data_IF_497013444631
#
_entry.id   IF_497013444631
#
_cell.length_a   1.000
_cell.length_b   1.000
_cell.length_c   1.000
_cell.angle_alpha   90.00
_cell.angle_beta   90.00
_cell.angle_gamma   90.00
#
_symmetry.space_group_name_H-M   'P 1'
#
loop_
_entity.id
_entity.type
_entity.pdbx_description
1 polymer ?
#
# COMPACT_ATOMS: atom_id res chain seq x y z
N UNK A 1 -13.79 8.01 17.48
CA UNK A 1 -14.13 7.32 16.66
C UNK A 1 -13.78 8.24 15.10
N UNK A 2 -13.50 9.88 14.90
CA UNK A 2 -13.52 10.51 14.20
C UNK A 2 -11.90 10.62 13.23
N UNK A 3 -10.86 10.66 13.83
CA UNK A 3 -9.51 10.65 13.65
C UNK A 3 -9.54 9.20 12.76
N UNK A 4 -10.04 8.10 13.35
CA UNK A 4 -9.62 6.70 12.37
C UNK A 4 -10.17 6.58 10.98
N UNK A 5 -12.03 7.70 10.93
CA UNK A 5 -12.09 7.61 9.61
C UNK A 5 -11.46 8.67 9.01
N UNK A 6 -10.53 9.89 9.62
CA UNK A 6 -10.16 10.58 8.79
C UNK A 6 -8.62 9.86 8.07
N UNK A 7 -7.80 9.22 9.01
CA UNK A 7 -7.04 8.45 8.74
C UNK A 7 -7.19 7.47 7.81
N UNK A 8 -7.81 6.31 8.08
CA UNK A 8 -8.47 5.81 6.48
C UNK A 8 -8.99 6.10 4.90
N UNK A 9 -9.35 7.71 5.25
CA UNK A 9 -9.89 7.97 4.41
C UNK A 9 -8.42 8.74 3.60
N UNK A 10 -7.35 9.36 4.41
CA UNK A 10 -6.15 9.88 3.64
C UNK A 10 -5.42 8.66 3.14
N UNK A 11 -5.99 7.64 3.83
CA UNK A 11 -4.79 6.14 3.29
C UNK A 11 -5.52 5.65 2.01
N UNK A 12 -6.72 5.83 1.96
CA UNK A 12 -7.54 5.34 0.73
C UNK A 12 -7.22 6.62 -0.45
N UNK A 13 -7.01 7.50 0.04
CA UNK A 13 -6.69 8.54 -1.59
C UNK A 13 -5.16 8.92 -1.39
N UNK A 14 -4.48 8.91 -0.76
CA UNK A 14 -3.05 9.10 -1.04
C UNK A 14 -2.24 7.61 -1.28
N UNK A 15 -3.13 6.71 -1.21
CA UNK A 15 -2.34 5.44 -1.44
C UNK A 15 -0.99 5.35 -0.77
N UNK A 16 0.26 4.81 -1.44
CA UNK A 16 1.81 4.80 -1.33
C UNK A 16 2.74 5.50 -1.26
N UNK A 17 1.55 6.69 -2.32
CA UNK A 17 2.65 7.83 -2.60
C UNK A 17 2.74 9.13 -2.21
N UNK A 18 1.98 9.65 -1.38
CA UNK A 18 1.72 10.36 -0.38
C UNK A 18 2.07 10.39 0.79
N UNK A 19 1.89 11.11 2.01
CA UNK A 19 1.72 11.26 3.53
C UNK A 19 0.92 10.59 4.32
N UNK A 20 0.89 9.71 5.04
CA UNK A 20 -0.02 9.12 5.62
C UNK A 20 -0.45 9.66 6.99
N UNK A 21 -1.41 9.62 8.42
CA UNK A 21 -1.03 10.10 9.22
C UNK A 21 -0.55 8.96 10.51
N UNK A 22 0.54 9.06 11.17
CA UNK A 22 1.29 8.11 11.86
C UNK A 22 0.56 7.77 13.09
N UNK A 23 -0.06 6.39 13.42
CA UNK A 23 -1.15 6.00 14.37
C UNK A 23 -0.54 7.08 15.53
N UNK A 24 0.54 6.43 16.33
CA UNK A 24 1.49 6.80 17.21
C UNK A 24 1.82 8.45 17.96
N UNK A 25 1.84 8.67 16.95
CA UNK A 25 2.03 10.28 17.02
C UNK A 25 1.43 11.27 16.37
N UNK A 26 0.46 10.95 15.75
CA UNK A 26 -0.48 11.99 15.13
C UNK A 26 -0.17 13.07 13.92
N UNK A 27 0.90 12.63 13.64
CA UNK A 27 1.85 13.39 12.87
C UNK A 27 1.49 13.09 11.35
N UNK A 28 1.58 13.80 10.15
CA UNK A 28 1.51 13.25 8.74
C UNK A 28 3.17 13.27 8.89
N UNK A 29 3.11 12.03 8.27
CA UNK A 29 4.27 10.99 7.39
C UNK A 29 4.20 10.52 6.33
N UNK A 30 5.90 10.65 5.76
CA UNK A 30 5.69 9.67 4.21
C UNK A 30 5.21 8.58 4.70
N UNK A 31 4.12 8.10 3.28
CA UNK A 31 3.61 6.06 3.15
C UNK A 31 4.52 5.19 4.24
N UNK A 32 5.29 5.33 3.32
CA UNK A 32 6.54 4.47 3.63
C UNK A 32 7.17 4.19 5.27
N UNK A 33 7.27 5.49 5.41
CA UNK A 33 7.80 5.55 7.44
C UNK A 33 6.43 4.81 8.13
N UNK A 34 5.09 5.62 7.42
CA UNK A 34 4.07 4.85 8.50
C UNK A 34 3.61 3.27 8.02
N UNK A 35 3.82 2.74 7.31
CA UNK A 35 3.61 1.31 6.96
C UNK A 35 5.05 0.66 7.73
N UNK A 36 6.16 1.12 7.35
CA UNK A 36 7.41 0.24 8.49
C UNK A 36 7.00 0.26 9.68
N UNK A 37 6.33 1.70 10.31
CA UNK A 37 6.20 1.68 11.75
C UNK A 37 5.20 0.36 12.38
N UNK A 38 4.21 0.53 11.24
CA UNK A 38 3.09 -1.00 11.38
C UNK A 38 3.79 -2.27 11.22
N UNK A 39 5.17 -2.43 10.77
CA UNK A 39 5.26 -3.95 10.35
C UNK A 39 6.05 -4.06 11.71
N UNK A 40 6.84 -2.63 12.14
CA UNK A 40 7.53 -3.08 13.14
C UNK A 40 6.72 -3.33 14.75
N UNK A 41 5.28 -2.62 14.43
CA UNK A 41 4.48 -2.65 15.80
C UNK A 41 3.63 -4.18 15.51
N UNK A 42 3.34 -4.98 14.42
CA UNK A 42 2.77 -6.00 14.37
C UNK A 42 4.29 -7.51 14.33
N UNK A 43 5.39 -6.92 14.21
CA UNK A 43 6.75 -8.08 14.12
C UNK A 43 6.26 -9.01 15.01
N UNK A 44 6.20 -9.15 16.23
CA UNK A 44 6.30 -10.01 17.62
C UNK A 44 4.84 -11.25 16.86
N UNK A 45 3.64 -10.54 16.25
CA UNK A 45 2.90 -11.09 16.22
C UNK A 45 3.41 -12.36 14.31
N UNK A 46 4.02 -11.40 13.46
CA UNK A 46 4.14 -12.11 12.26
C UNK A 46 5.14 -13.25 12.61
N UNK A 47 6.44 -13.25 13.28
CA UNK A 47 7.11 -13.80 14.06
C UNK A 47 6.09 -15.07 14.31
N UNK A 48 5.36 -15.25 15.33
CA UNK A 48 4.33 -16.36 15.87
C UNK A 48 3.73 -16.99 15.20
N UNK A 49 3.36 -16.63 14.02
CA UNK A 49 2.49 -17.14 12.72
C UNK A 49 3.66 -17.36 11.24
N UNK A 50 4.75 -17.41 11.88
CA UNK A 50 5.59 -17.47 10.81
C UNK A 50 5.66 -16.70 9.28
N UNK A 51 5.06 -15.45 9.47
CA UNK A 51 4.90 -14.51 8.24
C UNK A 51 5.78 -12.99 7.97
N UNK A 52 6.59 -13.66 9.28
CA UNK A 52 7.57 -12.03 9.31
C UNK A 52 8.27 -11.69 7.93
N UNK A 53 9.27 -12.42 7.53
CA UNK A 53 9.65 -12.24 6.40
C UNK A 53 8.87 -11.90 5.32
N UNK A 54 8.00 -12.79 4.90
CA UNK A 54 6.51 -12.90 3.52
C UNK A 54 6.49 -11.29 4.03
N UNK A 55 5.68 -10.62 5.10
CA UNK A 55 5.03 -9.38 4.99
C UNK A 55 6.16 -8.26 4.99
N UNK A 56 7.59 -8.13 5.38
CA UNK A 56 8.48 -8.14 4.93
C UNK A 56 8.55 -7.85 3.59
N UNK A 57 8.77 -8.89 3.12
CA UNK A 57 9.49 -8.40 1.44
C UNK A 57 7.89 -8.00 0.45
N UNK A 58 6.60 -8.43 0.78
CA UNK A 58 6.00 -7.64 0.52
C UNK A 58 5.37 -6.68 0.19
N UNK A 59 5.69 -5.91 1.65
CA UNK A 59 5.88 -4.46 1.80
C UNK A 59 6.84 -3.54 1.29
N UNK A 60 8.28 -4.21 1.15
CA UNK A 60 9.12 -3.51 0.78
C UNK A 60 9.35 -3.94 -1.21
N UNK A 61 8.52 -4.97 -1.95
CA UNK A 61 7.92 -4.89 -2.85
C UNK A 61 6.91 -4.28 -3.53
N UNK A 62 5.68 -4.32 -2.45
CA UNK A 62 5.03 -2.85 -2.64
C UNK A 62 5.39 -1.55 -2.96
N UNK A 63 6.08 -1.31 -1.70
CA UNK A 63 6.72 0.49 -1.97
C UNK A 63 7.95 0.52 -3.04
N UNK A 64 8.61 -0.42 -3.36
CA UNK A 64 9.72 -0.68 -4.86
C UNK A 64 8.60 -0.26 -6.20
N UNK A 65 7.59 -1.45 -5.97
CA UNK A 65 6.79 -1.24 -7.55
C UNK A 65 5.58 -0.70 -7.42
N UNK A 66 5.03 0.01 -6.25
CA UNK A 66 3.90 0.22 -6.14
C UNK A 66 2.83 -1.01 -6.37
N UNK A 67 1.45 -0.38 -6.46
CA UNK A 67 0.46 -0.85 -5.86
C UNK A 67 -0.41 -1.36 -7.47
N UNK A 68 -1.20 -2.14 -7.20
CA UNK A 68 -2.78 -1.98 -8.53
C UNK A 68 -3.37 -1.00 -8.80
N UNK A 69 -3.54 0.01 -7.98
CA UNK A 69 -3.97 1.42 -8.30
C UNK A 69 -3.39 2.36 -9.47
N UNK A 70 -1.94 2.19 -8.99
CA UNK A 70 -0.73 2.90 -9.60
C UNK A 70 -0.80 2.06 -11.31
N UNK A 71 -0.70 0.81 -11.29
CA UNK A 71 -0.41 0.47 -12.50
C UNK A 71 -1.80 0.54 -13.35
N UNK A 72 -2.62 0.08 -12.52
CA UNK A 72 -4.10 0.81 -13.60
C UNK A 72 -4.13 2.06 -14.27
N UNK A 73 -4.01 3.42 -12.99
CA UNK A 73 -3.94 4.67 -13.90
C UNK A 73 -2.65 4.78 -14.93
N UNK A 74 -1.53 4.43 -14.42
CA UNK A 74 -0.56 4.42 -15.91
C UNK A 74 -0.71 3.81 -17.16
N UNK A 75 -1.62 2.33 -17.08
CA UNK A 75 -2.38 2.18 -18.39
C UNK A 75 -3.23 2.69 -19.31
N UNK A 76 -4.42 3.34 -18.32
CA UNK A 76 -5.23 3.74 -18.57
C UNK A 76 -4.63 5.87 -19.14
N UNK A 77 -3.71 5.90 -18.72
CA UNK A 77 -2.92 7.51 -19.17
C UNK A 77 -2.38 7.27 -20.30
N UNK A 78 -1.79 6.14 -20.79
CA UNK A 78 -0.53 5.43 -21.55
C UNK A 78 -1.81 5.11 -22.94
N UNK A 79 -3.04 4.25 -22.61
CA UNK A 79 -3.81 3.84 -23.44
C UNK A 79 -5.31 4.49 -24.11
N UNK A 80 -5.54 5.23 -23.09
CA UNK A 80 -6.65 5.72 -23.14
C UNK A 80 -8.19 4.33 -22.95
N UNK A 81 -7.76 3.08 -22.67
CA UNK A 81 -8.25 2.37 -22.71
C UNK A 81 -8.28 1.37 -21.09
N UNK A 82 -9.80 1.19 -21.16
CA UNK A 82 -10.31 0.22 -19.92
C UNK A 82 -10.18 -0.96 -19.88
N UNK A 83 -10.08 -1.26 -21.62
CA UNK A 83 -9.62 -2.76 -21.64
C UNK A 83 -8.40 -3.43 -21.57
N UNK A 84 -7.46 -2.66 -21.95
CA UNK A 84 -6.23 -2.69 -21.60
C UNK A 84 -5.76 -2.52 -19.89
N UNK A 85 -6.33 -1.89 -19.07
CA UNK A 85 -6.62 -2.12 -17.59
C UNK A 85 -6.96 -2.96 -17.37
N UNK A 86 -7.81 -3.92 -17.87
CA UNK A 86 -8.44 -5.12 -17.23
C UNK A 86 -7.69 -5.94 -17.59
N UNK A 87 -6.90 -5.87 -19.16
CA UNK A 87 -5.77 -7.23 -19.42
C UNK A 87 -4.44 -6.90 -18.71
N UNK A 88 -4.31 -5.80 -18.60
CA UNK A 88 -3.14 -5.74 -17.41
C UNK A 88 -3.41 -6.42 -15.76
N UNK A 89 -4.03 -6.16 -15.31
CA UNK A 89 -5.16 -6.80 -14.28
C UNK A 89 -5.15 -7.73 -14.16
N UNK A 90 -5.56 -9.05 -15.73
CA UNK A 90 -5.43 -10.39 -15.52
C UNK A 90 -4.20 -10.99 -15.94
N UNK A 91 -3.80 -10.18 -16.68
CA UNK A 91 -2.11 -10.92 -16.83
C UNK A 91 -1.37 -10.73 -15.07
N UNK A 92 -1.36 -9.85 -14.15
CA UNK A 92 -0.65 -9.55 -13.26
C UNK A 92 -1.12 -10.62 -12.09
N UNK A 93 -2.40 -11.45 -12.06
CA UNK A 93 -3.30 -12.21 -11.12
C UNK A 93 -3.18 -13.51 -11.56
N UNK A 94 -3.14 -14.02 -12.71
CA UNK A 94 -2.81 -15.74 -13.32
C UNK A 94 -1.82 -15.75 -12.86
N UNK A 95 -0.54 -14.99 -13.08
CA UNK A 95 1.03 -16.16 -12.44
C UNK A 95 1.00 -16.32 -10.88
#
# INVERSE_FOLDING_TARGET
MSLLRLAAWRAARAGLTEELLHPATMRRMPAETVVRALLEHVGKALEATGDYDRAHESVAELLRNGNGARVQREVLERTGSLRDVVTECVRRTQG
#
